data_IF_361849205775
#
_entry.id   IF_361849205775
#
_cell.length_a   1.000
_cell.length_b   1.000
_cell.length_c   1.000
_cell.angle_alpha   90.00
_cell.angle_beta   90.00
_cell.angle_gamma   90.00
#
_symmetry.space_group_name_H-M   'P 1'
#
loop_
_entity.id
_entity.type
_entity.pdbx_description
1 polymer ?
#
# COMPACT_ATOMS: atom_id res chain seq x y z
N UNK A 1 -32.30 24.69 5.19
CA UNK A 1 -30.56 25.01 4.75
C UNK A 1 -29.36 24.07 5.17
N UNK A 2 -28.63 23.83 4.01
CA UNK A 2 -27.39 23.05 4.62
C UNK A 2 -26.29 23.95 4.84
N UNK A 3 -25.75 23.43 5.72
CA UNK A 3 -24.57 23.83 6.06
C UNK A 3 -23.26 23.84 5.34
N UNK A 4 -22.91 24.96 4.96
CA UNK A 4 -21.73 24.96 3.99
C UNK A 4 -20.52 24.66 4.50
N UNK A 5 -19.71 23.32 4.04
CA UNK A 5 -19.01 23.03 5.06
C UNK A 5 -17.68 23.09 4.20
N UNK A 6 -17.23 23.94 5.03
CA UNK A 6 -15.93 25.37 4.53
C UNK A 6 -14.64 23.98 4.55
N UNK A 7 -13.90 23.99 3.11
CA UNK A 7 -12.73 23.69 2.62
C UNK A 7 -11.31 24.17 3.71
N UNK A 8 -11.45 23.41 4.83
CA UNK A 8 -10.49 23.50 5.66
C UNK A 8 -9.42 22.82 4.90
N UNK A 9 -8.47 23.25 4.05
CA UNK A 9 -6.81 22.85 3.88
C UNK A 9 -6.39 22.61 5.11
N UNK A 10 -6.34 21.51 5.48
CA UNK A 10 -5.19 20.95 6.60
C UNK A 10 -4.29 21.24 6.07
N UNK A 11 -3.18 22.05 6.88
CA UNK A 11 -1.64 21.93 6.94
C UNK A 11 -1.21 20.73 8.12
N UNK A 12 0.28 20.45 7.47
CA UNK A 12 0.87 19.46 8.03
C UNK A 12 0.79 19.66 9.69
N UNK A 13 0.71 18.89 10.46
CA UNK A 13 0.49 18.75 11.82
C UNK A 13 -0.51 19.12 12.62
N UNK A 14 -1.95 19.44 12.24
CA UNK A 14 -3.09 20.21 13.15
C UNK A 14 -4.51 19.26 13.20
N UNK A 15 -4.80 17.86 13.32
CA UNK A 15 -5.89 17.27 13.49
C UNK A 15 -6.95 18.10 14.17
N UNK A 16 -8.74 18.00 13.18
CA UNK A 16 -9.52 17.94 13.96
C UNK A 16 -10.46 16.39 14.61
N UNK A 17 -9.92 16.26 15.70
CA UNK A 17 -10.20 15.36 16.50
C UNK A 17 -11.11 14.11 16.14
N UNK A 18 -12.07 14.36 15.04
CA UNK A 18 -12.94 13.36 14.45
C UNK A 18 -12.93 12.59 13.64
N UNK A 19 -12.00 12.99 12.61
CA UNK A 19 -11.98 12.34 11.60
C UNK A 19 -10.81 11.10 11.59
N UNK A 20 -11.18 9.84 10.89
CA UNK A 20 -9.98 8.72 10.79
C UNK A 20 -8.82 9.13 10.29
N UNK A 21 -7.78 8.61 10.66
CA UNK A 21 -6.46 9.38 10.50
C UNK A 21 -5.50 8.13 10.45
N UNK A 22 -4.12 8.26 9.33
CA UNK A 22 -3.35 7.26 9.46
C UNK A 22 -1.97 7.51 10.53
N UNK A 23 -1.81 7.25 11.40
CA UNK A 23 -0.62 7.50 12.19
C UNK A 23 0.52 6.83 11.82
N UNK A 24 1.84 7.53 11.85
CA UNK A 24 3.15 7.18 11.65
C UNK A 24 3.72 7.22 13.10
N UNK A 25 3.90 6.16 13.11
CA UNK A 25 4.78 5.83 14.67
C UNK A 25 5.57 4.79 14.49
N UNK A 26 6.42 5.52 15.89
CA UNK A 26 8.15 4.74 15.42
C UNK A 26 8.29 4.23 16.51
N UNK A 27 8.22 2.95 16.78
CA UNK A 27 8.53 1.77 17.66
C UNK A 27 9.92 1.59 17.93
N UNK A 28 10.37 1.37 19.58
CA UNK A 28 11.53 0.52 19.80
C UNK A 28 11.70 0.07 20.66
N UNK A 29 12.51 -1.21 20.32
CA UNK A 29 13.03 -2.19 21.23
C UNK A 29 14.53 -1.36 21.83
N UNK A 30 14.30 -1.84 23.31
CA UNK A 30 15.94 -1.25 23.61
C UNK A 30 15.94 -2.26 24.75
N UNK A 31 16.61 -3.56 24.53
CA UNK A 31 16.44 -4.35 25.34
C UNK A 31 17.66 -5.32 25.08
N UNK A 32 19.17 -5.18 25.49
CA UNK A 32 20.27 -5.84 25.61
C UNK A 32 20.17 -7.25 25.41
N UNK A 33 20.36 -8.27 24.82
CA UNK A 33 21.13 -7.99 23.34
C UNK A 33 20.49 -6.98 22.23
N UNK A 34 19.10 -7.41 22.52
CA UNK A 34 18.25 -7.27 21.01
C UNK A 34 17.93 -5.18 21.19
N UNK A 35 18.70 -4.72 19.87
CA UNK A 35 17.87 -3.18 19.86
C UNK A 35 17.12 -3.59 18.05
N UNK A 36 16.12 -2.61 18.28
CA UNK A 36 15.57 -2.99 17.16
C UNK A 36 14.34 -1.82 17.07
N UNK A 37 14.35 -1.42 15.89
CA UNK A 37 13.15 0.10 15.75
C UNK A 37 12.72 0.03 13.99
N UNK A 38 11.25 0.46 14.25
CA UNK A 38 10.57 0.08 12.94
C UNK A 38 9.40 1.26 12.97
N UNK A 39 9.10 2.10 12.08
CA UNK A 39 8.70 3.19 11.54
C UNK A 39 7.65 2.43 10.58
N UNK A 40 6.09 3.08 11.07
CA UNK A 40 4.76 2.17 10.07
C UNK A 40 4.15 3.44 10.30
N UNK A 41 2.87 3.05 9.35
CA UNK A 41 1.73 3.76 9.17
C UNK A 41 0.46 2.63 10.26
N UNK A 42 -0.38 3.34 10.53
CA UNK A 42 -1.55 2.29 11.18
C UNK A 42 -2.92 3.17 11.05
N UNK A 43 -4.15 2.75 11.17
CA UNK A 43 -5.40 3.30 10.67
C UNK A 43 -5.86 3.30 12.21
N UNK A 44 -5.80 4.80 13.21
CA UNK A 44 -6.53 4.93 14.08
C UNK A 44 -7.25 4.15 14.39
N UNK A 45 -8.49 4.15 13.69
CA UNK A 45 -9.68 3.29 14.43
C UNK A 45 -9.63 1.72 14.40
N UNK A 46 -8.46 1.19 14.01
CA UNK A 46 -7.80 -0.10 14.97
C UNK A 46 -7.90 -0.36 16.24
N UNK A 47 -8.27 -1.65 16.53
CA UNK A 47 -8.02 -1.38 17.89
C UNK A 47 -6.61 -2.30 18.58
N UNK A 48 -6.22 -2.47 20.04
CA UNK A 48 -5.36 -2.47 20.35
C UNK A 48 -4.94 -4.19 19.84
N UNK A 49 -5.62 -4.58 19.79
CA UNK A 49 -6.05 -6.21 19.89
C UNK A 49 -5.15 -6.50 18.36
N UNK A 50 -5.63 -5.96 17.15
CA UNK A 50 -5.37 -6.24 16.05
C UNK A 50 -3.97 -5.19 15.79
N UNK A 51 -3.41 -4.10 16.34
CA UNK A 51 -2.16 -3.44 16.75
C UNK A 51 -1.20 -4.26 16.92
N UNK A 52 -1.36 -5.04 18.33
CA UNK A 52 -0.47 -6.19 18.89
C UNK A 52 -0.06 -6.92 17.37
N UNK A 53 -1.19 -7.57 16.55
CA UNK A 53 -0.73 -8.50 15.89
C UNK A 53 0.24 -8.03 14.69
N UNK A 54 -0.09 -7.09 14.09
CA UNK A 54 0.40 -6.22 13.51
C UNK A 54 2.15 -6.20 13.60
N UNK A 55 1.83 -5.40 14.78
CA UNK A 55 3.25 -5.66 15.92
C UNK A 55 4.22 -6.51 15.91
N UNK A 56 3.06 -7.74 16.22
CA UNK A 56 3.97 -9.11 16.03
C UNK A 56 4.85 -9.32 14.44
N UNK A 57 4.06 -9.05 13.79
CA UNK A 57 5.14 -8.92 12.03
C UNK A 57 5.36 -8.29 11.75
N UNK A 58 5.91 -7.14 12.56
CA UNK A 58 6.67 -5.97 12.24
C UNK A 58 7.93 -6.07 12.72
N UNK A 59 8.08 -6.57 13.91
CA UNK A 59 9.61 -7.35 14.79
C UNK A 59 9.65 -8.56 14.62
N UNK A 60 8.29 -9.24 13.72
CA UNK A 60 8.94 -11.08 13.73
C UNK A 60 9.11 -11.59 14.63
N UNK A 61 7.75 -11.56 15.51
CA UNK A 61 7.43 -12.61 16.57
C UNK A 61 6.40 -13.63 15.72
N UNK A 62 7.17 -14.58 15.81
CA UNK A 62 6.13 -16.10 15.43
C UNK A 62 5.16 -15.92 15.92
N UNK A 63 3.85 -16.93 15.59
CA UNK A 63 2.94 -17.21 16.03
C UNK A 63 2.57 -17.89 17.78
N UNK A 64 3.65 -17.70 18.56
CA UNK A 64 3.72 -17.48 19.68
C UNK A 64 2.66 -16.77 20.56
N UNK A 65 1.56 -17.57 21.07
CA UNK A 65 0.69 -17.21 22.64
C UNK A 65 1.28 -16.67 23.49
N UNK A 66 1.68 -15.51 23.15
CA UNK A 66 2.41 -15.04 24.19
C UNK A 66 1.38 -13.79 24.89
N UNK A 67 1.42 -13.81 26.60
CA UNK A 67 0.70 -12.66 27.03
C UNK A 67 0.69 -11.34 26.34
N UNK A 68 -0.20 -10.80 26.07
CA UNK A 68 -0.07 -9.21 25.48
C UNK A 68 -0.69 -7.81 26.44
N UNK A 69 0.14 -7.04 26.12
CA UNK A 69 -0.40 -5.75 26.76
C UNK A 69 0.04 -4.30 26.46
N UNK A 70 -1.06 -3.52 26.57
CA UNK A 70 -0.63 -2.00 26.40
C UNK A 70 -0.87 -1.46 27.46
N UNK A 71 0.38 -0.22 27.79
CA UNK A 71 0.17 0.46 28.81
C UNK A 71 0.61 2.07 28.75
N UNK A 72 0.08 3.07 29.17
CA UNK A 72 0.46 4.58 29.01
C UNK A 72 1.57 4.66 29.74
N UNK A 73 2.76 5.15 29.67
CA UNK A 73 4.15 5.66 30.69
C UNK A 73 3.25 6.63 31.68
N UNK A 74 3.44 6.61 32.40
CA UNK A 74 3.24 7.20 33.38
C UNK A 74 3.53 8.87 33.79
N UNK A 75 4.33 9.41 32.11
CA UNK A 75 3.89 10.45 31.91
C UNK A 75 3.05 11.13 30.79
N UNK A 76 2.24 10.04 30.82
CA UNK A 76 1.18 10.40 29.21
C UNK A 76 -0.09 11.36 30.03
N UNK A 77 -0.52 12.03 28.89
CA UNK A 77 -1.58 13.14 29.24
C UNK A 77 -2.51 12.60 29.82
N UNK A 78 -3.28 13.27 31.47
CA UNK A 78 -3.98 12.73 32.27
C UNK A 78 -5.25 12.64 31.65
N UNK A 79 -6.05 13.39 30.62
CA UNK A 79 -6.90 13.28 29.44
C UNK A 79 -7.44 11.77 29.03
N UNK A 80 -6.00 11.43 28.62
CA UNK A 80 -6.56 9.75 27.77
C UNK A 80 -6.38 8.69 29.03
N UNK A 81 -5.11 8.75 30.26
CA UNK A 81 -5.36 7.94 31.06
C UNK A 81 -7.01 7.82 31.90
N UNK A 82 -7.56 9.20 31.99
CA UNK A 82 -8.64 9.20 32.53
C UNK A 82 -10.07 8.66 31.59
N UNK A 83 -9.67 8.95 30.43
CA UNK A 83 -10.79 8.54 28.83
C UNK A 83 -10.83 6.71 29.68
N UNK A 84 -9.46 6.31 29.94
CA UNK A 84 -9.42 4.46 30.04
C UNK A 84 -9.34 4.25 31.05
N UNK A 85 -9.44 4.23 32.03
CA UNK A 85 -9.68 4.27 33.45
C UNK A 85 -10.99 4.36 34.22
N UNK A 86 -12.00 5.55 33.22
CA UNK A 86 -12.96 6.29 34.03
C UNK A 86 -12.32 7.34 35.45
N UNK A 87 -11.48 7.35 36.15
CA UNK A 87 -10.80 8.22 36.53
C UNK A 87 -9.53 8.46 37.02
N UNK A 88 -8.91 9.60 37.62
CA UNK A 88 -7.91 10.18 37.28
C UNK A 88 -6.45 8.99 38.28
N UNK A 89 -5.75 8.71 37.55
CA UNK A 89 -4.79 7.86 38.07
C UNK A 89 -3.74 8.55 38.79
N UNK A 90 -2.98 7.57 39.82
CA UNK A 90 -2.15 8.08 40.82
C UNK A 90 -0.93 8.65 39.78
N UNK A 91 -0.54 9.83 40.95
CA UNK A 91 0.76 10.02 39.81
C UNK A 91 2.22 9.16 39.65
N UNK A 92 2.68 8.51 38.59
CA UNK A 92 3.09 7.53 38.16
C UNK A 92 2.89 6.25 37.79
N UNK A 93 1.45 6.03 37.91
CA UNK A 93 0.70 4.60 38.02
C UNK A 93 0.75 4.23 36.77
N UNK A 94 1.37 2.87 36.09
CA UNK A 94 1.26 2.14 34.77
C UNK A 94 -0.02 2.17 34.64
N UNK A 95 -1.04 2.70 33.82
CA UNK A 95 -2.39 2.15 33.16
C UNK A 95 -2.07 0.94 32.22
N UNK A 96 -2.60 0.03 32.57
CA UNK A 96 -3.69 -1.15 31.40
C UNK A 96 -4.13 -0.89 30.85
N UNK A 97 -4.33 -0.78 29.17
CA UNK A 97 -4.98 -0.30 28.41
C UNK A 97 -5.79 -1.70 27.50
N UNK A 98 -7.05 -1.56 27.60
CA UNK A 98 -7.86 -2.95 27.62
C UNK A 98 -7.52 -2.90 25.89
N UNK A 99 -7.88 -4.21 25.38
CA UNK A 99 -7.43 -4.70 24.08
C UNK A 99 -8.34 -4.53 22.76
N UNK A 100 -9.44 -3.80 23.42
CA UNK A 100 -11.14 -3.46 22.83
C UNK A 100 -10.72 -1.97 22.35
N UNK A 101 -9.74 -1.22 22.99
CA UNK A 101 -10.02 0.47 22.81
C UNK A 101 -8.94 0.50 21.40
N UNK A 102 -9.71 1.73 21.20
CA UNK A 102 -8.68 2.00 19.15
C UNK A 102 -7.70 2.63 19.64
N UNK A 103 -6.85 2.89 18.56
CA UNK A 103 -5.85 3.17 18.41
C UNK A 103 -6.10 4.74 19.04
N UNK A 104 -6.91 5.69 18.22
CA UNK A 104 -7.24 7.44 18.10
C UNK A 104 -8.14 7.57 19.83
N UNK A 105 -8.52 6.68 20.52
CA UNK A 105 -8.51 6.85 21.85
C UNK A 105 -6.91 7.41 22.91
N UNK A 106 -6.37 6.40 22.74
CA UNK A 106 -4.72 6.48 23.21
C UNK A 106 -3.67 7.47 22.36
N UNK A 107 -3.96 7.23 21.34
CA UNK A 107 -2.88 8.27 20.34
C UNK A 107 -3.41 9.01 19.32
N UNK A 108 -3.45 10.61 19.65
CA UNK A 108 -3.76 11.93 18.88
C UNK A 108 -2.77 12.35 18.02
N UNK A 109 -1.95 12.57 18.60
CA UNK A 109 -0.83 13.84 18.52
C UNK A 109 0.33 13.17 18.17
N UNK A 110 1.33 13.78 17.75
CA UNK A 110 2.75 13.63 17.77
C UNK A 110 3.16 13.90 18.80
N UNK A 111 4.04 13.05 19.08
CA UNK A 111 5.06 12.88 20.47
C UNK A 111 3.82 11.95 21.76
N UNK A 112 2.92 11.76 21.20
CA UNK A 112 1.91 10.83 21.77
C UNK A 112 2.77 9.08 22.01
N UNK A 113 2.23 8.84 23.43
CA UNK A 113 3.42 7.25 23.54
C UNK A 113 2.74 6.39 24.32
N UNK A 114 2.66 5.42 23.96
CA UNK A 114 1.99 3.91 24.28
C UNK A 114 3.46 3.09 24.35
N UNK A 115 2.94 2.05 25.31
CA UNK A 115 3.97 1.10 25.36
C UNK A 115 3.15 -0.22 25.13
N UNK A 116 4.31 -1.05 24.44
CA UNK A 116 3.45 -2.56 23.91
C UNK A 116 4.22 -4.03 24.69
N UNK A 117 3.57 -4.10 25.45
CA UNK A 117 4.72 -5.61 26.03
C UNK A 117 4.12 -6.97 25.23
N UNK A 118 4.99 -7.45 24.93
CA UNK A 118 4.61 -9.16 24.13
C UNK A 118 5.83 -10.36 25.14
N UNK A 119 5.21 -10.93 25.75
CA UNK A 119 5.76 -11.64 27.11
C UNK A 119 6.62 -11.00 27.70
N UNK A 120 7.84 -10.97 27.75
CA UNK A 120 8.46 -9.98 28.84
C UNK A 120 9.06 -8.93 27.86
N UNK A 121 8.91 -9.00 26.77
CA UNK A 121 9.58 -7.52 25.64
C UNK A 121 8.64 -6.32 26.37
N UNK A 122 9.56 -5.57 25.62
CA UNK A 122 8.50 -4.03 26.02
C UNK A 122 9.17 -3.08 24.92
N UNK A 123 8.10 -2.52 24.46
CA UNK A 123 8.33 -1.46 22.79
C UNK A 123 7.44 -0.29 23.19
N UNK A 124 8.53 0.60 22.86
CA UNK A 124 7.90 2.61 23.03
C UNK A 124 7.38 2.20 21.72
N UNK A 125 6.30 2.96 21.35
CA UNK A 125 5.40 3.35 20.45
C UNK A 125 5.71 4.67 20.76
N UNK A 126 5.79 5.85 19.91
CA UNK A 126 5.79 7.14 19.74
C UNK A 126 5.47 7.55 18.08
N UNK A 127 3.76 8.15 18.92
CA UNK A 127 2.99 9.37 17.36
C UNK A 127 4.83 9.88 16.54
N UNK A 128 5.01 10.09 15.47
CA UNK A 128 5.59 10.57 14.76
C UNK A 128 4.98 11.91 13.98
N UNK A 129 4.12 11.25 13.13
CA UNK A 129 3.19 12.41 12.40
C UNK A 129 1.68 11.96 12.34
N UNK A 130 0.93 12.53 11.77
CA UNK A 130 -0.66 11.54 11.75
C UNK A 130 -1.51 12.11 11.02
N UNK A 131 -2.02 11.67 9.53
CA UNK A 131 -3.02 12.19 8.28
C UNK A 131 -3.91 12.00 7.87
N UNK A 132 -5.13 12.83 7.44
CA UNK A 132 -6.04 12.47 7.35
C UNK A 132 -5.65 11.30 6.49
N UNK A 133 -7.20 10.71 6.75
CA UNK A 133 -7.07 9.40 5.48
C UNK A 133 -8.07 9.12 4.95
N UNK A 134 -8.03 8.17 3.99
CA UNK A 134 -8.97 7.79 2.94
C UNK A 134 -9.15 6.41 2.99
N UNK A 135 -10.53 5.90 2.25
CA UNK A 135 -10.78 4.29 2.41
C UNK A 135 -9.65 3.16 1.50
N UNK A 136 -8.97 4.05 1.04
CA UNK A 136 -7.97 3.55 -0.17
C UNK A 136 -6.65 3.18 0.79
N UNK A 137 -6.14 3.65 1.45
CA UNK A 137 -5.42 3.48 2.71
C UNK A 137 -5.20 2.36 3.66
N UNK A 138 -4.23 1.67 3.47
CA UNK A 138 -4.03 -0.10 4.16
C UNK A 138 -4.09 0.60 5.40
N UNK A 139 -4.52 -0.55 6.58
CA UNK A 139 -4.54 0.04 8.02
C UNK A 139 -3.27 -0.58 8.52
N UNK A 140 -2.19 -1.03 7.60
CA UNK A 140 -0.75 -1.36 8.67
C UNK A 140 -0.30 -1.03 7.48
N UNK A 141 0.81 -0.33 7.54
CA UNK A 141 1.93 -0.94 6.57
C UNK A 141 3.20 -0.49 7.13
N UNK A 142 4.43 -1.06 7.10
CA UNK A 142 5.91 -0.91 7.29
C UNK A 142 6.34 0.29 6.39
N UNK A 143 6.92 1.27 6.85
CA UNK A 143 8.13 2.29 6.15
C UNK A 143 9.19 1.67 6.25
N UNK A 144 9.54 1.08 7.45
CA UNK A 144 10.93 0.99 7.73
C UNK A 144 11.40 0.76 9.12
N UNK A 145 12.83 0.54 9.42
CA UNK A 145 13.56 -0.06 10.54
C UNK A 145 14.50 -0.39 10.46
N UNK A 146 15.33 -0.70 11.26
CA UNK A 146 16.77 -1.17 11.98
C UNK A 146 16.70 -2.30 12.92
N UNK A 147 17.77 -2.66 12.92
CA UNK A 147 18.00 -3.93 13.93
C UNK A 147 17.45 -5.39 13.57
N UNK A 148 17.84 -6.13 14.69
CA UNK A 148 17.22 -7.49 14.73
C UNK A 148 16.82 -8.13 15.81
N UNK A 149 15.65 -8.64 16.12
CA UNK A 149 14.87 -9.40 16.96
C UNK A 149 15.71 -10.69 16.82
N UNK A 150 16.88 -10.56 17.99
CA UNK A 150 17.46 -12.67 17.36
C UNK A 150 16.82 -13.24 19.04
N UNK A 151 15.95 -13.80 17.89
CA UNK A 151 15.85 -14.97 19.35
C UNK A 151 16.63 -15.64 20.04
N UNK A 152 16.97 -15.86 21.10
CA UNK A 152 18.08 -16.75 21.54
C UNK A 152 19.19 -17.45 20.91
N UNK A 153 20.25 -17.64 20.37
CA UNK A 153 20.27 -18.75 19.45
C UNK A 153 21.39 -18.43 18.58
N UNK A 154 21.37 -17.45 17.47
CA UNK A 154 22.30 -17.63 16.30
C UNK A 154 22.35 -16.23 16.15
N UNK A 155 23.92 -16.07 16.18
CA UNK A 155 24.74 -14.82 16.64
C UNK A 155 25.87 -14.31 14.97
N UNK A 156 25.37 -15.36 14.03
CA UNK A 156 26.53 -14.06 12.63
C UNK A 156 26.14 -13.78 11.84
N UNK A 157 24.77 -13.29 12.00
CA UNK A 157 24.55 -12.40 10.61
C UNK A 157 23.70 -11.42 11.35
N UNK A 158 23.92 -10.18 10.84
CA UNK A 158 23.01 -9.08 10.42
C UNK A 158 22.50 -8.76 8.88
N UNK A 159 21.25 -9.72 9.23
CA UNK A 159 20.30 -9.65 7.87
C UNK A 159 19.45 -8.44 7.66
N UNK A 160 19.81 -7.97 6.79
CA UNK A 160 18.83 -6.52 6.48
C UNK A 160 17.06 -7.10 7.20
N UNK A 161 16.45 -5.92 7.30
CA UNK A 161 15.18 -5.79 7.57
C UNK A 161 14.10 -6.23 6.27
N UNK A 162 13.82 -7.25 5.86
CA UNK A 162 12.75 -7.04 4.24
C UNK A 162 11.38 -6.55 4.88
N UNK A 163 11.39 -5.37 4.56
CA UNK A 163 10.26 -4.50 4.51
C UNK A 163 9.15 -4.91 3.46
N UNK A 164 9.55 -5.89 2.84
CA UNK A 164 8.73 -5.91 1.46
C UNK A 164 8.29 -7.29 1.90
N UNK A 165 8.86 -8.23 2.19
CA UNK A 165 8.17 -9.80 3.21
C UNK A 165 7.08 -8.89 4.40
N UNK A 166 7.71 -8.08 4.74
CA UNK A 166 6.52 -7.80 6.18
C UNK A 166 5.42 -7.15 5.83
N UNK A 167 5.47 -6.54 4.82
CA UNK A 167 4.57 -5.71 4.06
C UNK A 167 3.58 -6.49 3.40
N UNK A 168 3.70 -7.78 2.96
CA UNK A 168 3.21 -9.08 2.01
C UNK A 168 2.05 -9.67 3.17
N UNK A 169 2.63 -9.38 4.50
CA UNK A 169 2.14 -9.80 5.46
C UNK A 169 1.30 -9.27 6.18
N UNK A 170 1.74 -7.99 6.78
CA UNK A 170 0.74 -7.34 7.15
C UNK A 170 -0.65 -6.59 6.21
N UNK A 171 -0.45 -6.55 4.77
CA UNK A 171 -1.53 -6.42 3.85
C UNK A 171 -2.43 -7.62 3.63
N UNK A 172 -2.02 -8.90 4.20
CA UNK A 172 -2.42 -10.31 3.53
C UNK A 172 -2.90 -10.63 2.53
N UNK A 173 -2.87 -11.70 2.14
CA UNK A 173 -3.15 -12.29 0.59
C UNK A 173 -4.43 -11.92 0.48
N UNK A 174 -5.29 -11.56 1.49
CA UNK A 174 -6.95 -11.00 1.12
C UNK A 174 -7.52 -9.59 0.62
N UNK A 175 -6.27 -8.61 0.85
CA UNK A 175 -6.12 -7.62 0.02
C UNK A 175 -5.80 -7.66 -1.21
N UNK A 176 -4.53 -8.62 -1.27
CA UNK A 176 -3.71 -8.78 -2.68
C UNK A 176 -5.12 -9.33 -3.63
N UNK A 177 -5.67 -10.65 -2.82
CA UNK A 177 -6.75 -11.66 -3.65
C UNK A 177 -8.26 -10.66 -4.00
N UNK A 178 -8.45 -9.87 -3.34
CA UNK A 178 -8.76 -8.67 -3.36
C UNK A 178 -8.90 -8.46 -4.54
N UNK A 179 -7.62 -7.12 -4.50
CA UNK A 179 -7.26 -6.24 -5.76
C UNK A 179 -7.33 -7.26 -6.97
N UNK A 180 -6.46 -8.21 -7.21
CA UNK A 180 -6.10 -9.05 -7.90
C UNK A 180 -7.96 -9.63 -8.46
N UNK A 181 -8.90 -9.45 -7.67
CA UNK A 181 -10.25 -10.33 -8.07
C UNK A 181 -10.91 -8.99 -8.95
N UNK A 182 -10.60 -7.65 -8.84
CA UNK A 182 -10.99 -6.49 -9.19
C UNK A 182 -10.40 -6.54 -10.15
N UNK A 183 -9.54 -6.95 -10.77
CA UNK A 183 -8.54 -6.57 -12.30
C UNK A 183 -9.12 -7.80 -12.80
N UNK A 184 -8.59 -7.25 -14.60
CA UNK A 184 -8.71 -8.22 -15.52
C UNK A 184 -7.97 -9.60 -14.97
N UNK A 185 -8.49 -11.13 -15.64
CA UNK A 185 -7.58 -12.12 -15.60
C UNK A 185 -6.30 -12.40 -16.05
N UNK A 186 -6.31 -11.69 -17.10
CA UNK A 186 -4.86 -11.71 -17.92
C UNK A 186 -3.76 -10.74 -17.44
N UNK A 187 -4.22 -9.52 -16.66
CA UNK A 187 -3.26 -8.70 -15.50
C UNK A 187 -2.82 -9.67 -14.73
N UNK A 188 -3.51 -10.03 -13.95
CA UNK A 188 -3.38 -11.10 -12.93
C UNK A 188 -2.82 -12.42 -13.58
N UNK A 189 -2.96 -13.15 -14.25
CA UNK A 189 -2.05 -14.30 -14.98
C UNK A 189 -0.40 -13.55 -15.13
N UNK A 190 -0.42 -12.25 -15.57
CA UNK A 190 0.95 -11.04 -15.84
C UNK A 190 2.02 -11.04 -14.25
N UNK A 191 1.09 -10.66 -13.65
CA UNK A 191 1.56 -10.57 -11.96
C UNK A 191 2.17 -11.77 -11.16
N UNK A 192 1.04 -12.75 -11.50
CA UNK A 192 1.45 -14.33 -10.97
C UNK A 192 2.16 -14.91 -11.70
N UNK A 193 2.73 -15.20 -12.92
CA UNK A 193 3.35 -15.50 -14.15
C UNK A 193 5.58 -15.08 -13.59
N UNK A 194 5.21 -13.71 -13.79
CA UNK A 194 6.38 -12.57 -13.84
C UNK A 194 7.19 -12.74 -12.06
N UNK A 195 5.99 -12.56 -11.06
CA UNK A 195 6.36 -12.51 -9.64
C UNK A 195 6.46 -11.24 -9.87
N UNK A 196 5.99 -10.46 -10.09
CA UNK A 196 6.36 -8.58 -10.05
C UNK A 196 4.96 -8.49 -9.47
N UNK A 197 5.15 -8.50 -8.00
CA UNK A 197 4.08 -8.17 -6.87
C UNK A 197 3.90 -6.49 -6.86
N UNK A 198 4.81 -5.95 -6.83
CA UNK A 198 5.41 -4.59 -6.60
C UNK A 198 3.88 -3.47 -7.66
N UNK A 199 3.52 -4.27 -8.30
CA UNK A 199 2.23 -3.85 -9.31
C UNK A 199 0.81 -3.74 -8.67
N UNK A 200 0.64 -5.11 -7.29
CA UNK A 200 -0.59 -4.72 -6.69
C UNK A 200 -0.47 -3.61 -5.71
N UNK A 201 0.07 -2.87 -4.94
CA UNK A 201 0.01 -1.88 -4.38
C UNK A 201 -0.58 -0.41 -5.73
N UNK A 202 -0.23 -0.55 -7.03
CA UNK A 202 -0.49 0.51 -8.27
C UNK A 202 -2.20 0.03 -7.87
N UNK A 203 -2.62 -1.33 -8.28
CA UNK A 203 -3.72 -1.64 -8.96
C UNK A 203 -4.88 -0.96 -8.04
N UNK A 204 -4.29 -1.02 -6.50
CA UNK A 204 -4.82 -0.66 -4.77
C UNK A 204 -5.50 0.34 -5.20
N UNK A 205 -3.99 1.29 -5.31
CA UNK A 205 -4.35 2.95 -5.19
C UNK A 205 -4.97 3.35 -6.77
N UNK A 206 -5.18 2.41 -7.63
CA UNK A 206 -5.93 2.62 -8.84
C UNK A 206 -7.79 2.85 -8.40
N UNK A 207 -7.99 2.11 -7.05
CA UNK A 207 -9.36 1.49 -6.97
C UNK A 207 -10.32 0.94 -8.21
N UNK A 208 -10.26 -0.17 -8.35
CA UNK A 208 -10.67 -0.86 -9.99
C UNK A 208 -12.17 -0.69 -9.91
N UNK A 209 -12.76 -0.56 -8.40
CA UNK A 209 -14.15 -0.53 -8.11
C UNK A 209 -14.84 0.56 -8.03
N UNK A 210 -13.92 1.67 -7.76
CA UNK A 210 -14.92 3.06 -7.65
C UNK A 210 -15.70 3.32 -9.28
N UNK A 211 -16.63 3.41 -9.19
CA UNK A 211 -17.93 3.35 -9.91
C UNK A 211 -18.45 3.86 -9.93
N UNK A 212 -17.75 5.53 -10.20
CA UNK A 212 -18.63 6.89 -9.90
C UNK A 212 -18.39 7.46 -11.76
N UNK A 213 -19.43 7.57 -12.60
CA UNK A 213 -19.99 8.27 -13.66
C UNK A 213 -19.23 8.48 -14.45
N UNK A 214 -18.18 7.92 -15.09
CA UNK A 214 -17.03 8.15 -16.09
C UNK A 214 -17.46 7.64 -17.24
N UNK A 215 -17.81 6.35 -16.86
CA UNK A 215 -18.23 5.74 -18.44
C UNK A 215 -19.25 6.37 -19.38
N UNK A 216 -20.23 7.80 -18.45
CA UNK A 216 -21.25 8.16 -18.95
C UNK A 216 -20.48 9.58 -19.72
N UNK A 217 -19.58 9.90 -19.50
CA UNK A 217 -18.44 10.95 -20.11
C UNK A 217 -17.50 10.23 -21.05
N UNK A 218 -16.95 9.40 -20.77
CA UNK A 218 -16.20 8.69 -21.89
C UNK A 218 -16.75 8.10 -23.11
N UNK A 219 -17.75 9.16 -23.88
CA UNK A 219 -17.78 8.92 -25.22
C UNK A 219 -17.34 9.86 -26.14
N UNK A 220 -16.64 8.76 -27.26
CA UNK A 220 -15.76 9.79 -28.50
C UNK A 220 -16.75 11.03 -29.01
N UNK A 221 -16.04 11.55 -29.82
CA UNK A 221 -17.00 12.54 -30.78
C UNK A 221 -17.93 12.15 -31.36
N UNK A 222 -17.70 10.68 -31.88
CA UNK A 222 -18.89 10.31 -33.05
C UNK A 222 -19.84 9.14 -32.47
N UNK A 223 -19.76 9.18 -31.06
CA UNK A 223 -20.82 8.00 -30.14
C UNK A 223 -20.00 6.75 -30.10
N UNK A 224 -18.86 6.47 -30.34
CA UNK A 224 -18.26 5.46 -29.93
C UNK A 224 -17.92 5.15 -28.54
N UNK A 225 -18.26 3.79 -28.27
CA UNK A 225 -17.56 3.75 -26.63
C UNK A 225 -16.42 3.88 -26.44
N UNK A 226 -15.74 5.01 -25.94
CA UNK A 226 -14.39 4.70 -25.74
C UNK A 226 -14.07 3.28 -24.70
N UNK A 227 -14.66 3.10 -23.42
CA UNK A 227 -15.07 1.94 -22.70
C UNK A 227 -14.66 0.42 -23.44
N UNK A 228 -15.57 0.04 -24.54
CA UNK A 228 -15.51 -0.93 -25.12
C UNK A 228 -13.99 -0.71 -26.07
N UNK A 229 -13.56 0.27 -26.44
CA UNK A 229 -12.26 0.21 -26.90
C UNK A 229 -11.04 -0.13 -25.75
N UNK A 230 -11.18 0.46 -24.75
CA UNK A 230 -10.06 0.16 -23.49
C UNK A 230 -10.37 -1.47 -23.05
N UNK A 231 -11.43 -2.14 -22.96
CA UNK A 231 -11.48 -2.94 -22.64
C UNK A 231 -11.53 -4.21 -23.62
N UNK A 232 -10.87 -3.83 -25.02
CA UNK A 232 -10.83 -4.45 -26.31
C UNK A 232 -9.35 -4.77 -26.45
N UNK A 233 -8.59 -3.91 -25.11
CA UNK A 233 -6.80 -3.89 -25.39
C UNK A 233 -6.59 -5.20 -24.24
N UNK A 234 -5.71 -6.09 -24.61
CA UNK A 234 -4.70 -5.43 -25.85
C UNK A 234 -5.46 -6.13 -27.16
N UNK A 235 -5.01 -5.72 -27.94
CA UNK A 235 -5.12 -5.86 -29.55
C UNK A 235 -4.87 -7.01 -29.88
N UNK A 236 -3.00 -7.40 -29.47
CA UNK A 236 -2.54 -8.90 -30.07
C UNK A 236 -2.73 -9.77 -29.32
N UNK A 237 -3.14 -10.94 -30.36
CA UNK A 237 -3.96 -11.95 -29.90
C UNK A 237 -3.29 -12.94 -28.99
N UNK A 238 -3.60 -13.49 -27.94
CA UNK A 238 -3.19 -13.77 -27.45
C UNK A 238 -3.06 -15.42 -27.67
N UNK A 239 -3.30 -16.21 -28.55
CA UNK A 239 -2.85 -17.53 -28.73
C UNK A 239 -2.14 -17.53 -30.10
N UNK A 240 -2.36 -16.17 -30.60
CA UNK A 240 -0.95 -15.89 -32.25
C UNK A 240 0.11 -15.43 -31.76
N UNK A 241 0.40 -14.58 -30.84
CA UNK A 241 1.10 -13.67 -30.69
C UNK A 241 1.02 -13.58 -29.44
N UNK A 242 1.52 -14.35 -28.43
CA UNK A 242 1.23 -14.34 -26.43
C UNK A 242 2.55 -12.72 -25.86
N UNK A 243 3.10 -12.75 -26.98
CA UNK A 243 4.76 -11.79 -26.09
C UNK A 243 3.74 -10.42 -26.92
N UNK A 244 3.57 -10.31 -27.71
CA UNK A 244 2.57 -9.15 -27.91
C UNK A 244 1.54 -8.46 -27.18
N UNK A 245 1.10 -9.43 -26.92
CA UNK A 245 -0.09 -9.74 -25.88
C UNK A 245 0.23 -9.21 -24.59
N UNK A 246 0.97 -10.20 -23.96
CA UNK A 246 2.07 -9.63 -22.44
C UNK A 246 2.88 -8.40 -22.64
N UNK A 247 3.32 -7.96 -23.85
CA UNK A 247 3.92 -6.73 -23.86
C UNK A 247 3.02 -5.43 -23.32
N UNK A 248 1.70 -5.28 -24.24
CA UNK A 248 0.94 -4.65 -24.20
C UNK A 248 0.45 -4.30 -22.30
N UNK A 249 -0.20 -5.53 -21.86
CA UNK A 249 -0.62 -5.37 -20.83
C UNK A 249 0.72 -4.70 -19.90
N UNK A 250 1.55 -5.63 -19.78
CA UNK A 250 2.87 -4.63 -19.05
C UNK A 250 3.18 -3.25 -19.61
N UNK A 251 2.75 -2.64 -20.36
CA UNK A 251 2.72 -1.54 -20.87
C UNK A 251 1.56 -0.46 -20.34
N UNK A 252 0.38 -0.92 -19.94
CA UNK A 252 -1.02 -0.72 -19.48
C UNK A 252 -0.63 -0.65 -18.07
N UNK A 253 0.14 -1.60 -17.09
CA UNK A 253 0.50 -1.70 -16.18
C UNK A 253 1.60 -0.36 -15.83
N UNK A 254 2.91 -0.67 -16.48
CA UNK A 254 3.71 0.80 -16.55
C UNK A 254 3.40 2.30 -16.91
N UNK A 255 1.86 2.49 -17.48
CA UNK A 255 1.64 3.68 -17.61
C UNK A 255 0.81 3.97 -16.36
N UNK A 256 0.24 3.09 -15.87
CA UNK A 256 -0.56 3.55 -14.74
C UNK A 256 0.42 3.84 -13.32
N UNK A 257 1.29 3.81 -13.25
CA UNK A 257 2.45 4.17 -12.26
C UNK A 257 2.56 5.65 -12.92
N UNK A 258 2.45 6.24 -13.76
CA UNK A 258 2.55 7.43 -14.30
C UNK A 258 4.35 7.67 -13.59
N UNK A 259 5.17 6.86 -14.53
CA UNK A 259 6.55 6.66 -14.60
C UNK A 259 6.91 7.75 -15.69
N UNK A 260 7.84 8.33 -16.07
CA UNK A 260 8.56 8.45 -16.94
C UNK A 260 9.07 7.57 -18.12
N UNK A 261 9.30 7.70 -19.54
CA UNK A 261 9.09 6.79 -20.38
C UNK A 261 10.79 5.93 -20.54
N UNK A 262 11.73 6.45 -19.45
CA UNK A 262 13.21 5.80 -19.21
C UNK A 262 13.10 4.92 -18.37
N UNK A 263 12.38 5.18 -17.02
CA UNK A 263 11.71 4.58 -16.18
C UNK A 263 10.61 3.30 -16.28
N UNK A 264 9.25 3.72 -17.06
CA UNK A 264 8.86 2.47 -17.91
C UNK A 264 9.33 1.64 -18.83
N UNK A 265 9.99 2.08 -19.60
CA UNK A 265 11.18 0.74 -20.16
C UNK A 265 11.84 0.13 -19.75
N UNK A 266 12.50 0.89 -18.69
CA UNK A 266 13.59 -0.05 -17.64
C UNK A 266 12.34 -1.22 -16.73
N UNK A 267 11.40 -0.87 -16.61
CA UNK A 267 10.37 -1.88 -15.75
C UNK A 267 9.73 -2.97 -16.59
N UNK A 268 9.34 -2.55 -17.83
CA UNK A 268 8.45 -3.06 -18.56
C UNK A 268 10.12 -3.93 -19.53
N UNK A 269 11.31 -4.11 -19.58
CA UNK A 269 11.95 -4.66 -20.10
C UNK A 269 12.15 -6.13 -18.97
N UNK A 270 12.01 -5.39 -17.66
CA UNK A 270 12.80 -6.68 -16.59
C UNK A 270 11.33 -7.09 -15.98
N UNK A 271 9.94 -6.89 -16.34
CA UNK A 271 8.93 -7.97 -16.46
C UNK A 271 8.87 -8.69 -17.20
N UNK A 272 9.04 -8.51 -18.61
CA UNK A 272 9.25 -9.32 -19.96
C UNK A 272 9.95 -9.86 -19.67
N UNK A 273 11.41 -9.60 -19.03
CA UNK A 273 12.58 -11.22 -19.08
C UNK A 273 12.06 -12.00 -17.77
N UNK A 274 11.61 -11.52 -16.45
CA UNK A 274 10.93 -12.17 -15.35
C UNK A 274 10.29 -13.41 -16.12
N UNK A 275 8.76 -12.53 -17.59
CA UNK A 275 7.88 -13.57 -17.98
C UNK A 275 9.24 -14.63 -18.82
N UNK A 276 10.07 -14.37 -18.98
CA UNK A 276 10.92 -15.80 -19.79
C UNK A 276 11.02 -15.32 -21.48
N UNK A 277 10.38 -13.74 -21.62
CA UNK A 277 10.95 -13.29 -22.66
C UNK A 277 11.65 -12.85 -23.76
N UNK A 278 12.21 -13.22 -24.58
CA UNK A 278 13.61 -12.93 -25.53
C UNK A 278 13.70 -12.43 -26.73
N UNK A 279 14.20 -11.90 -27.37
CA UNK A 279 14.26 -11.73 -28.71
C UNK A 279 14.56 -13.73 -29.58
N UNK A 280 14.76 -13.70 -30.70
CA UNK A 280 14.82 -14.90 -31.74
C UNK A 280 15.96 -15.05 -31.43
N UNK A 281 17.57 -14.35 -31.14
CA UNK A 281 18.62 -14.73 -30.54
C UNK A 281 18.89 -15.14 -29.39
N UNK A 282 18.16 -14.87 -28.72
CA UNK A 282 18.45 -15.29 -26.94
C UNK A 282 18.50 -14.26 -25.94
N UNK A 283 18.37 -12.73 -26.70
CA UNK A 283 18.74 -11.37 -25.90
C UNK A 283 17.49 -10.65 -25.35
N UNK A 284 17.87 -10.70 -23.89
CA UNK A 284 16.98 -9.79 -23.26
C UNK A 284 16.40 -9.27 -23.98
N UNK A 285 14.72 -8.59 -23.88
CA UNK A 285 14.52 -7.43 -24.55
C UNK A 285 14.34 -6.02 -23.76
N UNK A 286 14.17 -4.65 -24.68
CA UNK A 286 14.86 -3.46 -24.42
C UNK A 286 13.44 -3.11 -24.14
N UNK A 287 13.42 -1.80 -22.92
CA UNK A 287 11.66 -1.21 -23.15
C UNK A 287 11.38 -1.04 -24.36
N UNK A 288 12.21 -0.47 -25.86
CA UNK A 288 11.38 -0.08 -26.45
C UNK A 288 10.93 -1.09 -27.62
N UNK A 289 11.63 -2.66 -27.52
CA UNK A 289 11.16 -3.98 -28.22
C UNK A 289 10.50 -4.16 -27.87
N UNK A 290 9.92 -4.21 -25.98
CA UNK A 290 8.39 -4.39 -25.81
C UNK A 290 7.64 -3.45 -26.34
N UNK A 291 7.88 -2.39 -26.79
CA UNK A 291 6.50 -1.60 -27.42
C UNK A 291 6.49 -1.89 -28.39
N UNK A 292 7.39 -2.47 -29.31
CA UNK A 292 7.16 -2.57 -30.51
C UNK A 292 6.35 -3.78 -30.81
N UNK A 293 6.67 -4.91 -30.19
CA UNK A 293 6.11 -5.94 -29.64
C UNK A 293 4.53 -5.59 -29.30
N UNK A 294 4.53 -4.61 -28.97
CA UNK A 294 2.49 -3.79 -28.29
C UNK A 294 2.30 -3.37 -29.34
N UNK A 295 2.78 -2.92 -30.68
CA UNK A 295 2.81 -1.96 -31.63
C UNK A 295 1.42 -1.14 -31.80
N UNK A 296 0.27 -2.47 -31.79
CA UNK A 296 -0.89 -2.27 -32.13
C UNK A 296 -1.91 -1.92 -31.42
N UNK A 297 -1.53 -2.20 -30.02
CA UNK A 297 -2.35 -1.98 -28.66
C UNK A 297 -1.86 -0.37 -28.04
N UNK A 298 -0.14 0.16 -28.75
CA UNK A 298 0.10 1.45 -27.97
C UNK A 298 -0.05 2.72 -28.96
N UNK A 299 -1.14 2.05 -30.45
CA UNK A 299 -1.40 2.82 -31.61
C UNK A 299 -2.68 3.39 -31.10
N UNK A 300 -3.27 2.56 -30.23
CA UNK A 300 -4.61 2.31 -29.80
C UNK A 300 -4.46 3.31 -28.22
N UNK A 301 -3.22 2.99 -27.45
CA UNK A 301 -3.51 3.89 -26.23
C UNK A 301 -3.15 4.98 -26.16
N UNK A 302 -2.46 5.41 -27.32
CA UNK A 302 -2.14 6.80 -27.93
C UNK A 302 -3.20 7.60 -28.41
N UNK A 303 -3.92 6.71 -29.40
CA UNK A 303 -5.35 7.37 -29.84
C UNK A 303 -6.18 7.79 -28.88
N UNK A 304 -6.18 6.81 -27.51
CA UNK A 304 -7.13 7.12 -26.49
C UNK A 304 -6.70 8.82 -25.27
N UNK A 305 -5.52 8.82 -25.60
CA UNK A 305 -4.71 9.82 -24.76
C UNK A 305 -3.99 9.49 -23.93
N UNK A 306 -3.54 7.86 -23.59
CA UNK A 306 -3.05 7.13 -22.71
C UNK A 306 -1.58 7.41 -22.65
N UNK A 307 -0.85 7.54 -23.63
CA UNK A 307 0.74 7.93 -23.80
C UNK A 307 0.97 8.75 -25.54
N UNK A 308 1.62 9.22 -25.65
CA UNK A 308 2.50 9.54 -26.70
C UNK A 308 2.71 11.66 -26.78
N UNK A 309 2.41 12.13 -27.32
CA UNK A 309 2.96 13.63 -27.31
C UNK A 309 1.36 14.43 -27.08
N UNK A 310 0.50 13.73 -27.79
CA UNK A 310 -1.10 14.11 -27.22
C UNK A 310 -1.44 13.41 -26.11
N UNK A 311 -0.92 13.04 -25.30
CA UNK A 311 -1.21 12.04 -23.70
C UNK A 311 -2.48 13.07 -23.12
N UNK A 312 -3.54 12.80 -22.07
CA UNK A 312 -4.11 13.55 -21.76
C UNK A 312 -3.38 14.43 -20.32
N UNK A 313 -4.15 14.67 -19.53
CA UNK A 313 -3.74 15.25 -18.14
C UNK A 313 -3.31 13.88 -17.42
N UNK A 314 -2.94 13.55 -16.34
CA UNK A 314 -2.85 12.47 -15.20
C UNK A 314 -3.77 11.82 -15.01
N UNK A 315 -4.96 12.66 -14.50
CA UNK A 315 -5.93 12.40 -13.63
C UNK A 315 -7.10 11.48 -14.72
N UNK A 316 -7.47 12.68 -15.89
CA UNK A 316 -7.89 11.73 -16.81
C UNK A 316 -7.06 10.40 -17.54
N UNK A 317 -5.83 10.26 -17.72
CA UNK A 317 -5.31 9.12 -17.97
C UNK A 317 -5.49 7.51 -16.74
N UNK A 318 -6.20 8.19 -15.79
CA UNK A 318 -6.09 7.45 -14.53
C UNK A 318 -7.41 6.74 -14.73
N UNK A 319 -8.33 7.61 -14.95
CA UNK A 319 -9.61 7.14 -14.79
C UNK A 319 -9.80 6.44 -16.30
N UNK A 320 -9.55 6.57 -17.48
CA UNK A 320 -8.87 5.56 -18.43
C UNK A 320 -8.24 4.76 -18.56
N UNK A 321 -7.31 4.07 -17.56
CA UNK A 321 -6.12 2.89 -16.76
C UNK A 321 -7.18 2.04 -16.08
N UNK A 322 -8.03 2.90 -15.16
CA UNK A 322 -8.98 2.18 -14.46
C UNK A 322 -10.26 1.33 -14.99
N UNK A 323 -10.32 1.80 -16.34
CA UNK A 323 -11.47 1.58 -16.84
C UNK A 323 -10.56 0.12 -17.84
N UNK A 324 -9.29 0.25 -18.42
CA UNK A 324 -8.61 -0.65 -19.38
C UNK A 324 -8.24 -2.11 -18.06
N UNK A 325 -7.85 -1.80 -16.81
CA UNK A 325 -7.59 -2.71 -16.15
C UNK A 325 -8.57 -3.85 -15.31
N UNK A 326 -9.68 -2.83 -15.43
CA UNK A 326 -10.65 -3.45 -14.02
C UNK A 326 -11.71 -4.57 -15.07
N UNK A 327 -12.08 -5.70 -14.05
CA UNK A 327 -12.79 -6.63 -14.55
C UNK A 327 -14.11 -6.57 -15.83
#
# INVERSE_FOLDING_TARGET
MAAQTDNVVAFPGVRVATEPATLIIGASLEEEPCSAHRVFGVNDQMDLRSLSRVLAVIFGWGDESVPTKFHLPGSAVESVAQLVTGGRPAAGEVVDVPLSTTVAEVLQSPGDTLIWQWGLWEHTLQVREAFARDEATPDALCIGGSGAIRALGDVDAEEPVDIAAINRELTGRDSIQNTLATARADVVDIIERSGVFEFVPLLQALDLQRSESTALELTGEAGESVVKRLRALPIEDAEKDPAGHDAALVELLCLAALTSDELRHDVAAHVMERLGWESDEGIPLSGEDVEELAAASWAEMSALGLAGEDALSPVERLDLLREALRR
#
